data_IF_825074620721
#
_entry.id   IF_825074620721
#
_cell.length_a   1.000
_cell.length_b   1.000
_cell.length_c   1.000
_cell.angle_alpha   90.00
_cell.angle_beta   90.00
_cell.angle_gamma   90.00
#
_symmetry.space_group_name_H-M   'P 1'
#
loop_
_entity.id
_entity.type
_entity.pdbx_description
1 polymer ?
#
# COMPACT_ATOMS: atom_id res chain seq x y z
N UNK A 1 4.37 33.39 3.70
CA UNK A 1 4.69 34.66 2.44
C UNK A 1 3.50 34.09 1.43
N UNK A 2 3.11 35.03 0.69
CA UNK A 2 2.28 34.58 -0.36
C UNK A 2 0.71 34.11 0.06
N UNK A 3 0.57 34.83 1.35
CA UNK A 3 -0.87 34.77 1.53
C UNK A 3 -1.29 36.49 2.17
N UNK A 4 -2.62 36.51 1.88
CA UNK A 4 -3.29 38.24 2.55
C UNK A 4 -2.98 37.45 3.88
N UNK A 5 -2.73 38.59 4.49
CA UNK A 5 -2.60 39.79 6.35
C UNK A 5 -3.83 39.75 6.70
N UNK A 6 -4.40 39.46 7.73
CA UNK A 6 -5.76 39.95 8.54
C UNK A 6 -5.28 41.05 9.28
N UNK A 7 -5.76 42.17 8.96
CA UNK A 7 -5.62 43.83 9.61
C UNK A 7 -6.57 43.83 10.52
N UNK A 8 -6.08 43.85 12.16
CA UNK A 8 -7.18 43.75 13.66
C UNK A 8 -6.88 45.85 13.85
N UNK A 9 -8.58 45.86 14.02
CA UNK A 9 -8.10 47.34 14.55
C UNK A 9 -8.27 47.27 15.72
N UNK A 10 -7.75 48.48 16.77
CA UNK A 10 -7.51 48.48 18.66
C UNK A 10 -8.49 47.69 19.11
N UNK A 11 -9.22 47.14 18.35
CA UNK A 11 -10.41 46.37 19.30
C UNK A 11 -10.28 44.82 19.47
N UNK A 12 -9.53 44.69 18.93
CA UNK A 12 -9.49 43.33 17.82
C UNK A 12 -10.28 42.96 17.45
N UNK A 13 -10.76 43.57 16.72
CA UNK A 13 -11.92 42.77 15.29
C UNK A 13 -11.25 42.83 14.21
N UNK A 14 -11.57 42.29 12.99
CA UNK A 14 -11.09 42.08 11.61
C UNK A 14 -11.56 43.20 11.01
N UNK A 15 -10.41 44.46 10.82
CA UNK A 15 -10.43 45.33 9.94
C UNK A 15 -10.50 45.20 8.18
N UNK A 16 -9.59 44.96 8.00
CA UNK A 16 -9.61 44.40 6.40
C UNK A 16 -8.36 43.22 6.16
N UNK A 17 -8.53 42.37 5.25
CA UNK A 17 -7.39 41.27 4.75
C UNK A 17 -6.54 42.18 3.49
N UNK A 18 -5.79 42.23 3.72
CA UNK A 18 -4.38 42.68 2.54
C UNK A 18 -3.33 41.59 1.71
N UNK A 19 -3.91 41.82 0.72
CA UNK A 19 -3.19 40.87 -0.21
C UNK A 19 -1.47 41.03 0.23
N UNK A 20 -0.84 39.76 -0.13
CA UNK A 20 0.68 39.54 -0.34
C UNK A 20 1.07 41.20 -1.33
N UNK A 21 0.81 40.95 -2.26
CA UNK A 21 1.38 42.45 -3.07
C UNK A 21 1.08 43.51 -2.89
N UNK A 22 0.37 43.81 -2.11
CA UNK A 22 -0.13 45.27 -1.66
C UNK A 22 -0.14 45.76 -0.49
N UNK A 23 0.53 44.58 0.69
CA UNK A 23 1.09 45.15 1.35
C UNK A 23 2.58 45.74 2.07
N UNK A 24 2.13 46.94 3.32
CA UNK A 24 3.23 47.52 3.36
C UNK A 24 4.49 46.50 4.12
N UNK A 25 5.16 47.14 4.33
CA UNK A 25 6.28 46.70 5.58
C UNK A 25 5.87 46.35 6.43
N UNK A 26 4.85 47.13 7.30
CA UNK A 26 4.32 46.70 8.66
C UNK A 26 3.20 45.65 8.31
N UNK A 27 1.91 45.62 7.04
CA UNK A 27 1.18 44.54 7.06
C UNK A 27 1.76 43.55 7.02
N UNK A 28 2.83 43.39 6.15
CA UNK A 28 3.25 41.85 5.81
C UNK A 28 4.53 41.19 6.61
N UNK A 29 4.28 42.20 8.24
CA UNK A 29 5.26 41.38 9.38
C UNK A 29 3.78 40.78 9.97
N UNK A 30 2.57 41.42 9.64
CA UNK A 30 1.62 40.42 10.50
C UNK A 30 1.67 38.34 9.93
N UNK A 31 1.07 37.87 11.37
CA UNK A 31 1.35 36.68 11.31
C UNK A 31 0.40 36.02 11.05
N UNK A 32 -0.69 36.72 11.34
CA UNK A 32 -2.47 36.32 11.12
C UNK A 32 -2.56 36.39 9.68
N UNK A 33 -2.77 35.14 9.09
CA UNK A 33 -2.80 35.50 7.18
C UNK A 33 -4.36 35.06 6.81
N UNK A 34 -4.66 35.40 5.84
CA UNK A 34 -6.13 34.59 5.45
C UNK A 34 -5.64 33.11 4.74
N UNK A 35 -6.30 31.99 5.23
CA UNK A 35 -6.82 31.14 4.60
C UNK A 35 -7.23 30.63 3.52
N UNK A 36 -8.12 31.63 2.83
CA UNK A 36 -9.07 31.75 1.61
C UNK A 36 -10.37 30.99 1.98
N UNK A 37 -10.68 30.51 3.13
CA UNK A 37 -12.13 30.29 3.35
C UNK A 37 -12.84 31.46 4.25
N UNK A 38 -14.12 31.32 3.43
CA UNK A 38 -14.69 32.06 4.25
C UNK A 38 -16.47 31.84 3.90
N UNK A 39 -17.03 32.66 5.08
CA UNK A 39 -18.41 31.93 5.15
C UNK A 39 -19.15 33.36 5.23
N UNK A 40 -19.79 33.83 4.53
CA UNK A 40 -20.74 35.06 3.81
C UNK A 40 -22.07 34.89 4.12
N UNK A 41 -22.75 35.93 4.35
CA UNK A 41 -24.64 36.19 4.45
C UNK A 41 -24.13 36.38 2.63
N UNK A 42 -25.37 35.80 2.37
CA UNK A 42 -25.63 35.63 0.44
C UNK A 42 -25.74 37.25 0.22
N UNK A 43 -26.97 37.41 0.84
CA UNK A 43 -27.30 39.08 -0.22
C UNK A 43 -26.06 40.10 0.62
N UNK A 44 -25.44 40.19 1.84
CA UNK A 44 -24.54 41.12 2.12
C UNK A 44 -23.59 40.63 1.08
N UNK A 45 -22.68 39.36 0.42
CA UNK A 45 -21.51 39.68 -0.31
C UNK A 45 -21.74 39.89 -2.00
N UNK A 46 -23.54 39.69 -2.39
CA UNK A 46 -23.97 40.14 -3.51
C UNK A 46 -24.09 41.66 -3.47
N UNK A 47 -24.29 42.05 -2.57
CA UNK A 47 -24.61 43.75 -2.40
C UNK A 47 -23.06 44.01 -2.99
N UNK A 48 -21.85 43.66 -2.15
CA UNK A 48 -20.52 44.08 -2.40
C UNK A 48 -19.92 43.57 -3.51
N UNK A 49 -20.42 42.64 -3.81
CA UNK A 49 -19.54 42.65 -5.33
C UNK A 49 -20.27 43.78 -6.15
N UNK A 50 -21.40 43.94 -6.22
CA UNK A 50 -21.62 44.58 -7.26
C UNK A 50 -21.30 46.11 -6.68
N UNK A 51 -21.17 46.53 -5.97
CA UNK A 51 -20.45 47.80 -5.48
C UNK A 51 -18.93 47.89 -5.66
N UNK A 52 -18.54 46.91 -6.08
CA UNK A 52 -16.77 47.09 -6.04
C UNK A 52 -16.87 46.48 -7.81
N UNK A 53 -17.84 46.14 -8.38
CA UNK A 53 -17.50 45.92 -10.08
C UNK A 53 -18.53 47.38 -10.14
N UNK A 54 -18.86 48.68 -9.44
CA UNK A 54 -19.30 49.90 -10.15
C UNK A 54 -17.76 50.85 -9.69
N UNK A 55 -17.24 50.12 -8.46
CA UNK A 55 -15.96 51.46 -8.38
C UNK A 55 -15.22 51.01 -9.26
N UNK A 56 -14.88 49.96 -10.17
CA UNK A 56 -14.24 49.27 -10.60
C UNK A 56 -14.44 50.10 -12.20
N UNK A 57 -15.80 50.25 -12.38
CA UNK A 57 -16.11 50.95 -13.72
C UNK A 57 -16.14 52.32 -13.54
N UNK A 58 -16.13 52.87 -13.05
CA UNK A 58 -16.07 54.21 -12.12
C UNK A 58 -14.62 54.80 -12.55
N UNK A 59 -13.68 54.17 -12.32
CA UNK A 59 -12.14 53.99 -12.28
C UNK A 59 -11.74 54.09 -10.50
N UNK A 60 -12.32 54.41 -10.02
CA UNK A 60 -12.29 54.46 -8.59
C UNK A 60 -11.17 53.07 -7.62
N UNK A 61 -11.20 52.07 -8.10
CA UNK A 61 -10.64 51.25 -8.09
C UNK A 61 -9.48 50.86 -8.96
N UNK A 62 -8.26 51.24 -8.80
CA UNK A 62 -7.24 50.86 -9.74
C UNK A 62 -6.37 49.67 -9.49
N UNK A 63 -6.91 48.66 -8.35
CA UNK A 63 -6.06 47.21 -8.11
C UNK A 63 -6.24 46.87 -9.21
N UNK A 64 -5.17 45.87 -9.53
CA UNK A 64 -5.12 44.95 -10.87
C UNK A 64 -6.11 44.01 -11.11
N UNK A 65 -6.22 43.23 -10.03
CA UNK A 65 -6.86 42.17 -9.58
C UNK A 65 -7.92 42.50 -8.85
N UNK A 66 -9.17 42.00 -9.13
CA UNK A 66 -10.43 41.48 -7.92
C UNK A 66 -10.25 40.91 -6.86
N UNK A 67 -10.25 41.42 -5.76
CA UNK A 67 -9.79 40.55 -4.47
C UNK A 67 -11.21 39.72 -4.04
N UNK A 68 -11.77 38.89 -3.51
CA UNK A 68 -12.53 38.51 -2.63
C UNK A 68 -13.03 39.07 -1.59
N UNK A 69 -11.50 39.03 -0.94
CA UNK A 69 -11.34 39.93 0.27
C UNK A 69 -11.10 41.25 0.32
N UNK A 70 -11.79 42.05 -0.47
CA UNK A 70 -12.08 43.46 -0.64
C UNK A 70 -13.59 43.45 -0.51
N UNK A 71 -14.33 42.51 -0.58
CA UNK A 71 -15.92 42.63 -0.54
C UNK A 71 -16.10 42.42 1.37
N UNK A 72 -15.20 42.56 2.01
CA UNK A 72 -14.92 42.39 3.78
C UNK A 72 -14.71 44.08 4.14
N UNK A 73 -14.73 44.45 3.22
CA UNK A 73 -14.47 46.39 3.84
C UNK A 73 -15.89 46.50 3.82
N UNK A 74 -16.22 46.24 2.17
CA UNK A 74 -17.17 46.61 1.55
C UNK A 74 -18.54 46.12 2.19
N UNK A 75 -18.82 44.88 2.75
CA UNK A 75 -19.70 44.22 3.74
C UNK A 75 -19.65 45.29 5.22
N UNK A 76 -18.53 45.95 5.57
CA UNK A 76 -18.46 46.24 7.21
C UNK A 76 -19.30 48.21 6.89
N UNK A 77 -18.73 48.50 5.79
CA UNK A 77 -19.34 49.52 5.47
C UNK A 77 -21.30 49.83 5.01
N UNK A 78 -21.57 48.60 5.56
CA UNK A 78 -22.73 48.18 5.69
C UNK A 78 -23.13 48.04 6.99
N UNK A 79 -22.60 48.11 8.08
CA UNK A 79 -22.84 48.12 9.21
C UNK A 79 -22.50 46.45 9.52
N UNK A 80 -22.38 46.04 8.87
CA UNK A 80 -22.22 44.60 9.02
C UNK A 80 -20.85 44.08 9.82
N UNK A 81 -20.35 42.87 10.59
CA UNK A 81 -19.52 42.52 11.14
C UNK A 81 -19.07 41.31 10.37
N UNK A 82 -17.82 41.61 10.56
CA UNK A 82 -16.83 40.68 9.94
C UNK A 82 -16.15 39.91 11.21
N UNK A 83 -16.46 38.40 11.39
CA UNK A 83 -15.39 38.03 12.44
C UNK A 83 -14.35 37.14 11.97
N UNK A 84 -13.54 36.52 12.18
CA UNK A 84 -12.54 35.06 12.05
C UNK A 84 -12.25 33.84 13.11
N UNK A 85 -11.63 32.98 12.57
CA UNK A 85 -11.76 31.67 13.57
C UNK A 85 -10.59 31.64 13.28
N UNK A 86 -9.25 31.42 14.07
CA UNK A 86 -8.06 31.13 13.95
C UNK A 86 -7.63 29.21 14.16
N UNK A 87 -7.41 28.89 13.28
CA UNK A 87 -7.36 27.58 13.18
C UNK A 87 -5.80 27.36 14.04
N UNK A 88 -5.97 25.58 14.85
CA UNK A 88 -5.31 25.49 15.77
C UNK A 88 -3.33 25.32 14.64
N UNK A 89 -3.33 25.19 13.33
CA UNK A 89 -2.32 24.76 12.83
C UNK A 89 -2.29 25.28 11.75
N UNK A 90 -1.12 25.56 11.23
CA UNK A 90 -0.83 26.61 10.04
C UNK A 90 -1.04 25.77 8.84
N UNK A 91 -0.81 24.27 9.10
CA UNK A 91 -0.65 23.63 8.15
C UNK A 91 -2.27 23.44 7.59
N UNK A 92 -3.03 24.44 7.63
CA UNK A 92 -4.25 24.11 7.25
C UNK A 92 -4.94 24.91 6.10
N UNK A 93 -3.40 26.03 6.02
CA UNK A 93 -3.51 26.80 5.07
C UNK A 93 -2.79 26.48 3.57
N UNK A 94 -1.61 25.23 3.89
CA UNK A 94 -1.02 24.89 3.16
C UNK A 94 -1.63 24.20 1.37
N UNK A 95 -1.41 24.91 0.67
CA UNK A 95 -1.90 24.24 -0.49
C UNK A 95 -0.42 24.14 -1.70
N UNK A 96 -0.96 23.54 -2.66
CA UNK A 96 0.59 23.46 -3.94
C UNK A 96 0.11 23.88 -4.96
N UNK A 97 0.98 25.35 -5.52
CA UNK A 97 0.49 25.76 -6.67
C UNK A 97 1.64 24.98 -7.52
N UNK A 98 2.33 23.93 -7.22
CA UNK A 98 3.54 23.14 -8.19
C UNK A 98 3.92 22.13 -7.45
N UNK A 99 5.05 21.53 -8.40
CA UNK A 99 5.05 19.96 -7.87
C UNK A 99 5.80 19.93 -6.40
N UNK A 100 6.86 21.08 -6.50
CA UNK A 100 7.66 20.87 -5.01
C UNK A 100 7.43 20.94 -3.74
N UNK A 101 5.71 22.27 -3.75
CA UNK A 101 5.00 22.44 -2.74
C UNK A 101 4.37 20.92 -2.54
N UNK A 102 3.70 20.56 -3.47
CA UNK A 102 2.61 18.93 -3.64
C UNK A 102 3.62 18.00 -2.99
N UNK A 103 5.14 17.85 -3.30
CA UNK A 103 5.74 17.04 -2.41
C UNK A 103 5.76 17.38 -1.01
N UNK A 104 6.18 18.62 -0.74
CA UNK A 104 5.80 18.99 0.60
C UNK A 104 4.50 18.45 1.61
N UNK A 105 3.99 18.84 0.95
CA UNK A 105 2.46 18.29 1.17
C UNK A 105 2.18 16.59 1.94
N UNK A 106 2.59 16.17 0.57
CA UNK A 106 2.74 14.89 1.16
C UNK A 106 3.45 14.13 1.87
N UNK A 107 4.81 14.72 2.15
CA UNK A 107 5.75 14.46 3.57
C UNK A 107 5.00 14.69 4.58
N UNK A 108 4.26 15.89 4.64
CA UNK A 108 3.24 16.47 5.89
C UNK A 108 2.13 15.65 6.41
N UNK A 109 1.47 15.03 5.43
CA UNK A 109 0.32 14.18 5.57
C UNK A 109 1.03 12.94 5.62
N UNK A 110 2.30 11.99 5.00
CA UNK A 110 3.00 10.71 5.27
C UNK A 110 3.04 11.10 7.00
N UNK A 111 4.09 12.10 7.21
CA UNK A 111 4.56 12.20 9.12
C UNK A 111 3.30 11.84 9.89
N UNK A 112 2.04 12.66 9.57
CA UNK A 112 1.00 12.62 10.07
C UNK A 112 0.58 11.38 10.51
N UNK A 113 -0.10 10.81 9.63
CA UNK A 113 0.01 8.98 9.11
C UNK A 113 0.73 8.36 10.14
N UNK A 114 1.89 8.54 9.79
CA UNK A 114 3.23 7.42 10.97
C UNK A 114 2.84 7.81 12.40
N UNK A 115 2.72 9.19 12.70
CA UNK A 115 2.23 9.61 14.32
C UNK A 115 1.53 8.93 14.84
N UNK A 116 0.38 8.92 13.76
CA UNK A 116 -1.36 8.88 14.35
C UNK A 116 -0.80 6.62 14.72
N UNK A 117 -0.26 5.89 13.65
CA UNK A 117 0.25 4.75 14.67
C UNK A 117 1.09 4.38 15.61
N UNK A 118 2.27 5.62 15.70
CA UNK A 118 3.42 4.77 16.32
C UNK A 118 2.84 5.82 17.78
N UNK A 119 1.61 6.39 17.89
CA UNK A 119 0.87 6.87 18.99
C UNK A 119 -0.11 5.43 19.43
N UNK A 120 -0.97 4.87 18.94
CA UNK A 120 -1.73 3.46 18.92
C UNK A 120 -0.92 3.07 19.29
N UNK A 121 0.50 2.87 19.49
CA UNK A 121 1.53 1.61 19.53
C UNK A 121 2.11 0.86 18.88
N UNK A 122 1.94 1.18 17.44
CA UNK A 122 3.10 1.01 16.42
C UNK A 122 4.17 0.93 16.20
N UNK A 123 5.25 0.04 16.39
CA UNK A 123 6.77 0.62 15.85
C UNK A 123 7.35 0.68 14.50
N UNK A 124 7.65 1.87 14.43
CA UNK A 124 8.10 2.37 13.36
C UNK A 124 9.92 3.20 12.94
N UNK A 125 10.21 1.88 13.75
CA UNK A 125 12.28 2.19 14.10
C UNK A 125 13.13 3.06 12.85
N UNK A 126 12.43 3.13 11.93
CA UNK A 126 12.83 4.22 10.42
C UNK A 126 11.75 4.10 9.81
N UNK A 127 11.88 5.82 9.52
CA UNK A 127 10.61 6.06 8.88
C UNK A 127 10.55 6.18 7.21
N UNK A 128 12.16 5.83 6.74
CA UNK A 128 12.74 6.39 5.51
C UNK A 128 11.79 4.95 4.46
N UNK A 129 11.40 5.77 4.06
CA UNK A 129 10.75 5.01 2.88
C UNK A 129 9.20 4.19 3.34
N UNK A 130 8.64 4.83 4.48
CA UNK A 130 7.21 3.92 4.97
C UNK A 130 6.07 5.03 4.71
N UNK A 131 5.54 3.99 4.05
CA UNK A 131 4.40 4.76 3.68
C UNK A 131 2.52 4.27 4.00
N UNK A 132 2.00 4.78 4.76
CA UNK A 132 0.80 3.73 5.36
C UNK A 132 -0.07 5.05 4.66
N UNK A 133 -1.42 4.27 4.23
CA UNK A 133 -2.62 4.90 3.30
C UNK A 133 -3.53 5.14 4.80
N UNK A 134 -3.87 5.96 4.90
CA UNK A 134 -5.36 6.68 6.07
C UNK A 134 -6.25 5.53 6.45
N UNK A 135 -6.41 4.61 5.63
CA UNK A 135 -7.55 4.00 5.35
C UNK A 135 -6.85 2.36 6.17
N UNK A 136 -5.46 2.33 6.22
CA UNK A 136 -4.93 0.95 6.99
C UNK A 136 -5.39 1.30 8.46
N UNK A 137 -5.61 -0.03 8.95
CA UNK A 137 -5.22 -0.47 10.52
C UNK A 137 -4.17 -0.94 11.09
N UNK A 138 -3.40 -0.80 11.98
CA UNK A 138 -2.19 -1.82 12.10
C UNK A 138 -2.30 -2.12 13.73
N UNK A 139 -2.51 -3.19 14.35
CA UNK A 139 -2.32 -3.77 15.58
C UNK A 139 -1.00 -3.42 16.41
N UNK A 140 -1.08 -3.12 17.82
CA UNK A 140 -0.44 -2.76 18.78
C UNK A 140 0.75 -3.99 18.40
N UNK A 141 1.79 -3.14 19.31
CA UNK A 141 3.28 -3.88 18.78
C UNK A 141 3.77 -4.51 17.53
N UNK A 142 3.03 -4.51 16.57
CA UNK A 142 3.55 -4.51 15.42
C UNK A 142 4.43 -3.66 14.76
N UNK A 143 5.63 -4.26 14.71
CA UNK A 143 7.08 -3.38 13.87
C UNK A 143 6.72 -2.89 12.26
N UNK A 144 6.58 -1.38 11.88
CA UNK A 144 6.64 -1.65 10.54
C UNK A 144 8.23 -0.97 9.69
N UNK A 145 8.98 -2.08 8.99
CA UNK A 145 10.13 -1.49 8.98
C UNK A 145 10.40 -0.45 7.41
N UNK A 146 11.55 -0.20 7.56
CA UNK A 146 12.30 0.81 5.91
C UNK A 146 11.45 0.06 4.96
N UNK A 147 11.21 1.46 3.89
CA UNK A 147 10.62 1.21 2.57
C UNK A 147 9.29 -0.03 2.53
N UNK A 148 8.62 -0.05 3.68
CA UNK A 148 7.75 -0.32 4.06
C UNK A 148 6.17 -0.14 3.56
N UNK A 149 5.08 -0.39 2.66
CA UNK A 149 3.99 0.51 1.76
C UNK A 149 2.73 -0.45 1.93
N UNK A 150 1.74 0.08 2.58
CA UNK A 150 0.63 -0.19 3.26
C UNK A 150 -0.58 1.07 2.89
N UNK A 151 -1.33 0.16 1.34
CA UNK A 151 -1.82 0.68 0.41
C UNK A 151 -3.61 0.09 0.96
N UNK A 152 -4.27 0.97 0.49
CA UNK A 152 -5.94 0.45 0.55
C UNK A 152 -6.35 0.72 1.86
N UNK A 153 -7.62 -0.55 2.27
CA UNK A 153 -8.10 -0.48 3.47
C UNK A 153 -7.32 -1.73 4.15
N UNK A 154 -6.59 -1.77 3.80
CA UNK A 154 -5.09 -3.09 4.75
C UNK A 154 -5.37 -3.34 6.12
N UNK A 155 -5.70 -4.34 6.87
CA UNK A 155 -5.83 -4.68 7.72
C UNK A 155 -4.37 -5.39 8.74
N UNK A 156 -3.61 -4.86 9.38
CA UNK A 156 -2.40 -6.01 10.15
C UNK A 156 -2.82 -6.04 11.32
N UNK A 157 -2.56 -7.29 12.02
CA UNK A 157 -2.97 -7.29 13.30
C UNK A 157 -1.96 -7.33 14.31
N UNK A 158 -1.88 -7.80 15.55
CA UNK A 158 -0.89 -7.19 16.54
C UNK A 158 0.37 -8.23 16.88
N UNK A 159 1.72 -8.05 16.87
CA UNK A 159 2.78 -8.60 17.09
C UNK A 159 3.00 -8.92 15.80
N UNK A 160 3.46 -8.39 14.31
CA UNK A 160 3.73 -8.80 13.13
C UNK A 160 4.78 -8.27 13.37
N UNK A 161 5.51 -8.42 12.22
CA UNK A 161 6.65 -7.73 11.79
C UNK A 161 6.33 -7.33 10.01
N UNK A 162 6.64 -6.61 9.46
CA UNK A 162 6.11 -6.19 8.20
C UNK A 162 7.39 -5.45 7.96
N UNK A 163 7.96 -5.91 6.23
CA UNK A 163 9.59 -5.15 5.61
C UNK A 163 10.13 -6.01 6.15
N UNK A 164 11.99 -5.31 6.04
CA UNK A 164 11.96 -4.06 4.75
C UNK A 164 11.04 -4.02 3.65
N UNK A 165 11.06 -3.45 2.83
CA UNK A 165 10.61 -3.39 1.33
C UNK A 165 9.78 -4.10 1.07
N UNK A 166 8.57 -4.14 1.87
CA UNK A 166 7.29 -4.60 1.76
C UNK A 166 6.49 -3.81 1.15
N UNK A 167 5.48 -4.64 0.13
CA UNK A 167 3.93 -4.26 0.00
C UNK A 167 2.79 -4.90 0.51
N UNK A 168 2.05 -4.21 1.40
CA UNK A 168 0.56 -4.52 1.87
C UNK A 168 -0.37 -3.71 0.86
N UNK A 169 -1.57 -4.58 0.24
CA UNK A 169 -2.40 -3.59 -0.33
C UNK A 169 -3.69 -4.40 -0.40
N UNK A 170 -5.27 -3.92 0.08
CA UNK A 170 -5.92 -4.18 0.28
C UNK A 170 -6.08 -6.02 0.66
N UNK A 171 -5.62 -5.87 1.81
CA UNK A 171 -5.09 -7.10 2.37
C UNK A 171 -5.33 -7.20 3.36
N UNK A 172 -5.85 -8.71 4.37
CA UNK A 172 -5.74 -8.41 6.31
C UNK A 172 -4.53 -9.75 6.29
N UNK A 173 -3.57 -9.44 7.10
CA UNK A 173 -2.78 -10.18 7.62
C UNK A 173 -3.27 -10.46 9.06
N UNK A 174 -3.28 -11.46 9.59
CA UNK A 174 -3.39 -11.83 11.58
C UNK A 174 -2.34 -11.23 12.33
N UNK A 175 -2.52 -11.79 13.16
CA UNK A 175 -1.54 -11.79 14.29
C UNK A 175 -0.29 -12.24 14.19
N UNK A 176 1.15 -11.84 14.67
CA UNK A 176 2.10 -12.68 14.50
C UNK A 176 2.75 -13.03 13.51
N UNK A 177 2.46 -12.45 12.38
CA UNK A 177 3.16 -12.34 10.84
C UNK A 177 4.22 -11.79 10.86
N UNK A 178 4.90 -12.78 10.33
CA UNK A 178 6.15 -11.87 9.45
C UNK A 178 6.24 -11.99 8.20
N UNK A 179 6.47 -11.01 7.62
CA UNK A 179 6.10 -10.17 6.55
C UNK A 179 7.33 -9.74 5.92
N UNK A 180 8.30 -10.64 4.75
CA UNK A 180 9.60 -9.83 4.41
C UNK A 180 10.01 -9.98 2.98
N UNK A 181 10.02 -8.44 2.73
CA UNK A 181 10.72 -7.97 1.06
C UNK A 181 9.63 -8.79 0.01
N UNK A 182 8.07 -8.50 0.70
CA UNK A 182 7.49 -9.39 -0.07
C UNK A 182 6.10 -8.89 -0.79
N UNK A 183 5.43 -8.91 -1.30
CA UNK A 183 4.00 -8.26 -2.20
C UNK A 183 2.99 -9.24 -1.73
N UNK A 184 1.76 -7.97 -1.49
CA UNK A 184 0.46 -8.88 -1.46
C UNK A 184 -0.52 -8.09 -1.55
N UNK A 185 -1.36 -8.50 -2.34
CA UNK A 185 -2.53 -8.13 -3.19
C UNK A 185 -3.85 -8.87 -2.77
N UNK A 186 -4.79 -7.96 -2.08
CA UNK A 186 -6.41 -8.61 -2.00
C UNK A 186 -6.39 -9.65 -1.77
N UNK A 187 -5.59 -10.44 -0.41
CA UNK A 187 -5.21 -11.61 0.41
C UNK A 187 -5.62 -11.56 1.76
N UNK A 188 -5.90 -13.07 1.75
CA UNK A 188 -5.77 -13.05 3.64
C UNK A 188 -4.77 -13.91 4.24
N UNK A 189 -3.79 -13.70 5.12
CA UNK A 189 -2.41 -14.11 6.07
C UNK A 189 -3.17 -14.16 7.06
N UNK A 190 -3.21 -15.31 7.44
CA UNK A 190 -3.59 -16.10 8.85
C UNK A 190 -2.46 -15.80 9.76
N UNK A 191 -2.70 -16.40 11.36
CA UNK A 191 -2.09 -15.77 12.58
C UNK A 191 -0.56 -16.73 12.43
N UNK A 192 0.58 -15.97 12.40
CA UNK A 192 1.51 -17.00 12.90
C UNK A 192 2.09 -17.33 11.54
N UNK A 193 1.84 -16.88 10.31
CA UNK A 193 1.93 -17.25 9.28
C UNK A 193 3.71 -16.56 9.19
N UNK A 194 4.61 -17.33 8.28
CA UNK A 194 6.30 -16.81 8.36
C UNK A 194 6.36 -16.29 6.64
N UNK A 195 6.32 -15.33 6.12
CA UNK A 195 6.45 -14.94 4.46
C UNK A 195 7.79 -14.03 4.26
N UNK A 196 8.03 -14.71 3.33
CA UNK A 196 9.53 -14.02 2.55
C UNK A 196 11.02 -14.69 2.48
N UNK A 197 11.71 -14.06 2.12
CA UNK A 197 11.70 -13.09 1.28
C UNK A 197 11.14 -13.62 0.08
N UNK A 198 10.62 -12.45 -1.41
CA UNK A 198 10.48 -12.03 -2.65
C UNK A 198 9.39 -13.08 -3.25
N UNK A 199 8.28 -12.89 -2.09
CA UNK A 199 7.12 -13.96 -2.37
C UNK A 199 6.27 -12.62 -2.87
N UNK A 200 5.22 -12.94 -4.01
CA UNK A 200 4.35 -12.64 -4.26
C UNK A 200 2.73 -13.45 -4.02
N UNK A 201 2.22 -12.85 -3.44
CA UNK A 201 0.69 -13.49 -2.94
C UNK A 201 -0.22 -12.55 -3.82
N UNK A 202 -1.20 -12.88 -4.91
CA UNK A 202 -1.90 -12.36 -5.93
C UNK A 202 -3.11 -12.46 -5.23
N UNK A 203 -3.96 -12.00 -6.01
CA UNK A 203 -5.73 -11.77 -5.54
C UNK A 203 -6.27 -12.96 -4.93
N UNK A 204 -7.07 -13.13 -4.39
CA UNK A 204 -7.90 -14.21 -4.00
C UNK A 204 -7.31 -15.07 -3.41
N UNK A 205 -6.20 -15.42 -2.71
CA UNK A 205 -5.51 -16.08 -1.57
C UNK A 205 -5.81 -15.85 -0.37
N UNK A 206 -5.13 -17.08 0.74
CA UNK A 206 -5.46 -17.43 1.67
C UNK A 206 -4.60 -18.48 2.45
N UNK A 207 -3.57 -17.35 3.01
CA UNK A 207 -2.38 -18.53 3.47
C UNK A 207 -2.48 -18.71 5.25
N UNK A 208 -2.69 -19.90 5.18
CA UNK A 208 -3.24 -20.60 6.62
C UNK A 208 -2.59 -20.26 7.77
N UNK A 209 -2.80 -20.54 8.80
CA UNK A 209 -2.44 -20.49 10.50
C UNK A 209 -0.58 -21.34 9.86
N UNK A 210 0.66 -20.41 10.28
CA UNK A 210 1.53 -21.11 10.75
C UNK A 210 1.99 -21.69 9.96
N UNK A 211 1.71 -21.19 8.22
CA UNK A 211 1.98 -21.34 6.78
C UNK A 211 3.60 -20.63 6.68
N UNK A 212 4.84 -21.41 6.29
CA UNK A 212 5.59 -20.96 5.90
C UNK A 212 5.70 -21.01 4.14
N UNK A 213 5.97 -19.86 3.78
CA UNK A 213 6.04 -19.13 2.56
C UNK A 213 7.65 -18.78 2.06
N UNK A 214 8.62 -19.22 1.69
CA UNK A 214 9.93 -19.02 1.14
C UNK A 214 10.00 -18.16 0.10
N UNK A 215 11.75 -18.23 -0.33
CA UNK A 215 11.75 -17.30 -1.48
C UNK A 215 11.29 -17.58 -2.74
N UNK A 216 11.26 -16.67 -3.55
CA UNK A 216 10.87 -17.01 -4.91
C UNK A 216 9.80 -17.49 -4.98
N UNK A 217 8.49 -17.52 -3.91
CA UNK A 217 7.48 -18.36 -3.64
C UNK A 217 6.32 -17.33 -4.66
N UNK A 218 5.67 -17.52 -5.80
CA UNK A 218 4.38 -17.01 -6.16
C UNK A 218 3.00 -17.88 -5.81
N UNK A 219 1.80 -17.07 -4.94
CA UNK A 219 0.72 -17.84 -4.77
C UNK A 219 -0.53 -17.01 -5.65
N UNK A 220 -1.21 -17.88 -6.11
CA UNK A 220 -2.23 -16.95 -7.09
C UNK A 220 -3.71 -17.54 -6.92
N UNK A 221 -4.47 -17.04 -6.12
CA UNK A 221 -6.34 -17.49 -6.19
C UNK A 221 -6.09 -19.10 -5.57
N UNK A 222 -5.48 -19.22 -4.52
CA UNK A 222 -5.34 -20.43 -3.46
C UNK A 222 -5.52 -20.53 -2.18
N UNK A 223 -5.86 -21.45 -1.94
CA UNK A 223 -5.98 -21.60 -0.23
C UNK A 223 -4.91 -22.41 -0.08
N UNK A 224 -3.95 -21.90 0.72
CA UNK A 224 -3.59 -22.81 1.99
C UNK A 224 -3.33 -22.77 3.36
N UNK A 225 -3.89 -24.34 3.63
CA UNK A 225 -3.75 -24.96 4.98
C UNK A 225 -2.81 -25.32 6.02
N UNK A 226 -3.17 -24.99 7.12
CA UNK A 226 -2.60 -24.54 8.14
C UNK A 226 -1.01 -25.41 8.08
N UNK A 227 0.04 -25.37 8.86
CA UNK A 227 1.07 -25.68 8.84
C UNK A 227 1.96 -26.24 7.47
N UNK A 228 1.90 -25.69 6.52
CA UNK A 228 2.36 -26.10 5.28
C UNK A 228 3.24 -25.75 4.58
N UNK A 229 4.37 -25.88 3.91
CA UNK A 229 5.76 -25.56 3.63
C UNK A 229 5.98 -25.30 2.27
N UNK A 230 6.15 -24.25 1.73
CA UNK A 230 6.74 -23.57 0.01
C UNK A 230 7.69 -23.16 0.49
N UNK A 231 8.72 -23.67 0.73
CA UNK A 231 10.04 -23.34 0.77
C UNK A 231 10.75 -22.70 0.16
N UNK A 232 10.39 -22.82 -1.60
CA UNK A 232 11.15 -22.15 -2.33
C UNK A 232 11.17 -22.44 -3.89
N UNK A 233 11.40 -21.38 -4.31
CA UNK A 233 10.86 -21.29 -6.24
C UNK A 233 10.02 -22.19 -6.73
N UNK A 234 8.69 -21.85 -6.48
CA UNK A 234 7.67 -22.55 -6.79
C UNK A 234 6.16 -21.44 -7.14
N UNK A 235 5.41 -22.17 -7.93
CA UNK A 235 4.30 -21.50 -8.11
C UNK A 235 2.96 -22.42 -8.16
N UNK A 236 2.14 -21.67 -6.76
CA UNK A 236 1.00 -22.75 -6.57
C UNK A 236 0.09 -21.21 -7.36
N UNK A 237 -0.94 -21.56 -8.04
CA UNK A 237 -1.77 -20.65 -8.52
C UNK A 237 -3.47 -21.91 -9.17
N UNK A 238 -4.43 -21.31 -8.71
CA UNK A 238 -5.77 -21.96 -8.27
C UNK A 238 -5.83 -23.50 -7.90
N UNK A 239 -5.45 -23.49 -6.41
CA UNK A 239 -5.37 -24.66 -5.83
C UNK A 239 -6.17 -24.64 -4.11
N UNK A 240 -6.00 -25.76 -4.14
CA UNK A 240 -6.73 -25.77 -2.39
C UNK A 240 -5.44 -26.99 -1.89
N UNK A 241 -4.72 -26.28 -0.94
CA UNK A 241 -3.50 -27.08 -0.45
C UNK A 241 -4.74 -27.37 1.21
N UNK A 242 -4.53 -28.83 1.93
CA UNK A 242 -4.77 -28.99 2.78
C UNK A 242 -3.67 -28.26 3.89
N UNK A 243 -3.72 -29.41 5.28
CA UNK A 243 -2.79 -28.89 6.07
C UNK A 243 -1.65 -30.12 5.97
N UNK A 244 -0.53 -29.31 6.82
CA UNK A 244 1.00 -29.89 6.90
C UNK A 244 1.68 -30.31 5.64
N UNK A 245 1.18 -29.70 4.65
CA UNK A 245 1.79 -30.26 3.06
C UNK A 245 3.15 -29.85 3.42
N UNK A 246 4.35 -30.43 2.31
CA UNK A 246 5.70 -30.03 2.28
C UNK A 246 5.58 -30.08 0.85
N UNK A 247 5.72 -28.90 0.10
CA UNK A 247 6.64 -28.31 -1.59
C UNK A 247 7.83 -28.16 -1.58
N UNK A 248 8.17 -29.35 -2.45
CA UNK A 248 9.61 -29.27 -2.91
C UNK A 248 10.04 -27.83 -3.49
N UNK A 249 10.64 -27.59 -3.61
CA UNK A 249 11.89 -26.37 -4.41
C UNK A 249 10.87 -26.90 -5.77
N UNK A 250 11.31 -25.87 -6.99
CA UNK A 250 10.28 -25.53 -8.11
C UNK A 250 9.21 -26.00 -8.52
N UNK A 251 8.35 -26.53 -7.84
CA UNK A 251 6.72 -27.23 -8.03
C UNK A 251 6.10 -26.29 -8.70
N UNK A 252 5.30 -26.81 -9.56
CA UNK A 252 4.79 -26.08 -10.28
C UNK A 252 3.13 -26.42 -10.66
N UNK A 253 1.98 -25.44 -10.44
CA UNK A 253 0.94 -26.23 -10.83
C UNK A 253 0.39 -25.90 -11.86
N UNK A 254 0.44 -26.55 -13.08
CA UNK A 254 -0.20 -25.88 -14.02
C UNK A 254 -1.18 -25.83 -14.31
N UNK A 255 -2.28 -25.11 -14.33
CA UNK A 255 -3.71 -24.22 -13.78
C UNK A 255 -3.94 -24.09 -15.15
N UNK A 256 -3.75 -23.65 -16.20
CA UNK A 256 -4.00 -23.25 -17.57
C UNK A 256 -3.76 -23.98 -18.69
N UNK A 257 -4.59 -24.74 -19.69
CA UNK A 257 -4.63 -25.28 -20.64
C UNK A 257 -4.40 -24.63 -22.19
N UNK A 258 -4.45 -23.11 -22.09
CA UNK A 258 -4.81 -22.12 -23.28
C UNK A 258 -6.05 -21.68 -23.27
N UNK A 259 -7.08 -22.20 -22.96
CA UNK A 259 -8.56 -21.84 -22.82
C UNK A 259 -8.91 -21.75 -21.36
N UNK A 260 -8.83 -22.70 -20.76
CA UNK A 260 -9.76 -22.74 -19.30
C UNK A 260 -8.55 -23.18 -18.37
N UNK A 261 -8.92 -22.75 -17.02
CA UNK A 261 -8.27 -22.66 -15.44
C UNK A 261 -9.13 -23.72 -15.48
N UNK A 262 -8.05 -24.60 -14.67
CA UNK A 262 -8.25 -25.85 -13.30
C UNK A 262 -7.58 -25.59 -12.38
N UNK A 263 -8.03 -26.53 -11.22
CA UNK A 263 -7.47 -26.17 -9.62
C UNK A 263 -6.79 -27.71 -9.94
N UNK A 264 -6.36 -27.51 -8.64
CA UNK A 264 -5.53 -28.32 -8.29
C UNK A 264 -5.37 -28.55 -6.57
N UNK A 265 -5.73 -29.77 -6.12
CA UNK A 265 -5.87 -30.20 -4.93
C UNK A 265 -5.10 -31.43 -4.24
N UNK A 266 -4.71 -30.62 -3.41
CA UNK A 266 -3.30 -31.30 -2.30
C UNK A 266 -3.93 -31.45 -0.98
N UNK A 267 -4.38 -33.13 -0.80
CA UNK A 267 -5.11 -32.93 0.43
C UNK A 267 -3.82 -33.22 1.76
N UNK A 268 -4.56 -33.08 2.89
CA UNK A 268 -3.24 -33.11 4.38
C UNK A 268 -2.28 -33.96 4.17
N UNK A 269 -1.04 -33.46 4.91
CA UNK A 269 -0.04 -34.12 4.93
C UNK A 269 0.85 -34.82 3.75
N UNK A 270 0.15 -34.50 2.45
CA UNK A 270 1.09 -34.67 1.16
C UNK A 270 2.36 -34.02 0.99
N UNK A 271 3.40 -34.78 0.48
CA UNK A 271 4.70 -34.70 0.48
C UNK A 271 4.91 -34.55 -1.50
N UNK A 272 4.66 -33.31 -1.86
CA UNK A 272 5.38 -33.08 -3.43
C UNK A 272 6.74 -32.75 -3.56
N UNK A 273 7.38 -33.78 -4.17
CA UNK A 273 9.26 -33.57 -4.45
C UNK A 273 9.51 -32.72 -5.32
N UNK A 274 10.67 -32.20 -5.51
CA UNK A 274 11.33 -31.14 -5.85
C UNK A 274 10.93 -31.41 -7.38
N UNK A 275 10.70 -30.50 -8.06
CA UNK A 275 10.37 -29.90 -9.59
C UNK A 275 9.50 -30.90 -10.09
N UNK A 276 8.55 -31.29 -9.05
CA UNK A 276 7.24 -31.64 -9.37
C UNK A 276 6.34 -30.66 -10.18
N UNK A 277 5.59 -30.88 -11.54
CA UNK A 277 4.54 -30.50 -12.12
C UNK A 277 3.51 -31.07 -12.36
N UNK A 278 2.03 -30.29 -11.36
CA UNK A 278 1.03 -30.94 -11.16
C UNK A 278 0.29 -29.97 -12.58
N UNK A 279 -0.32 -31.43 -12.97
CA UNK A 279 -1.17 -30.75 -13.93
C UNK A 279 -2.74 -30.81 -14.21
N UNK A 280 -3.28 -29.43 -13.97
CA UNK A 280 -4.63 -29.33 -13.70
C UNK A 280 -5.84 -29.53 -14.80
N UNK A 281 -6.88 -30.42 -14.79
CA UNK A 281 -7.38 -30.71 -13.00
C UNK A 281 -6.82 -32.10 -12.36
N UNK A 282 -5.82 -31.78 -11.14
CA UNK A 282 -5.37 -33.20 -10.48
C UNK A 282 -5.75 -33.43 -9.08
N UNK A 283 -5.78 -34.32 -8.32
CA UNK A 283 -6.39 -34.46 -6.73
C UNK A 283 -4.73 -35.32 -6.53
N UNK A 284 -4.05 -34.93 -5.47
CA UNK A 284 -3.08 -35.49 -4.95
C UNK A 284 -3.51 -35.94 -3.39
N UNK A 285 -3.73 -37.13 -3.06
CA UNK A 285 -4.33 -37.52 -1.77
C UNK A 285 -3.38 -37.42 -0.59
N UNK A 286 -4.10 -38.02 0.65
CA UNK A 286 -3.78 -37.83 1.49
C UNK A 286 -2.59 -38.67 1.91
N UNK A 287 -1.68 -38.01 2.71
CA UNK A 287 -0.19 -37.89 3.14
C UNK A 287 0.45 -39.04 1.55
N UNK A 288 -0.13 -38.43 0.33
CA UNK A 288 0.66 -39.10 -0.56
C UNK A 288 1.69 -38.56 -0.81
N UNK A 289 2.53 -38.90 -1.80
CA UNK A 289 4.22 -38.74 -2.21
C UNK A 289 4.02 -38.51 -3.36
N UNK A 290 4.77 -37.67 -4.42
CA UNK A 290 5.49 -37.02 -5.89
C UNK A 290 6.92 -37.41 -6.01
N UNK A 291 7.38 -38.26 -6.89
CA UNK A 291 8.98 -38.36 -6.58
C UNK A 291 9.39 -36.63 -7.50
N UNK A 292 10.47 -36.63 -6.97
CA UNK A 292 10.94 -35.68 -7.34
C UNK A 292 10.94 -35.72 -9.07
N UNK A 293 10.89 -34.68 -9.73
CA UNK A 293 11.38 -34.53 -11.08
C UNK A 293 9.91 -34.96 -12.33
N UNK A 294 8.74 -35.51 -11.36
CA UNK A 294 7.85 -35.76 -12.15
C UNK A 294 6.94 -34.85 -12.70
N UNK A 295 5.82 -35.34 -13.83
CA UNK A 295 5.23 -34.68 -14.42
C UNK A 295 3.77 -35.29 -14.11
N UNK A 296 2.92 -34.64 -13.34
CA UNK A 296 1.56 -35.51 -12.39
C UNK A 296 0.44 -35.07 -13.04
N UNK A 297 -0.04 -36.02 -14.15
CA UNK A 297 -1.13 -35.89 -14.90
C UNK A 297 -2.39 -36.31 -14.72
N UNK A 298 -2.59 -37.52 -13.64
CA UNK A 298 -3.35 -38.42 -12.93
C UNK A 298 -3.60 -38.14 -10.94
N UNK A 299 -4.38 -38.21 -10.88
CA UNK A 299 -4.93 -38.59 -9.42
C UNK A 299 -3.85 -39.13 -8.49
N UNK A 300 -2.98 -38.57 -7.60
CA UNK A 300 -2.64 -39.87 -7.17
C UNK A 300 -3.59 -40.22 -5.57
N UNK A 301 -3.49 -41.39 -5.27
CA UNK A 301 -4.55 -42.10 -4.57
C UNK A 301 -3.05 -41.69 -2.96
N UNK A 302 -4.64 -42.31 -1.82
CA UNK A 302 -3.99 -41.47 -0.03
C UNK A 302 -3.07 -42.51 -0.17
N UNK A 303 -2.19 -42.17 0.66
CA UNK A 303 -0.89 -43.01 1.45
C UNK A 303 -0.15 -43.62 -0.07
N UNK A 304 0.27 -42.88 -1.22
CA UNK A 304 0.58 -43.49 -2.48
C UNK A 304 1.60 -42.51 -3.21
N UNK A 305 2.94 -43.14 -3.56
CA UNK A 305 3.59 -42.74 -4.53
C UNK A 305 3.80 -42.50 -5.97
N UNK A 306 3.61 -41.19 -6.24
CA UNK A 306 3.47 -41.44 -7.80
C UNK A 306 4.92 -41.18 -8.57
N UNK A 307 5.49 -41.99 -9.27
CA UNK A 307 6.51 -41.47 -9.68
C UNK A 307 6.21 -41.36 -11.65
N UNK A 308 5.99 -40.23 -11.62
CA UNK A 308 5.95 -40.05 -13.42
C UNK A 308 7.06 -39.14 -14.00
N UNK A 309 7.95 -39.92 -14.52
CA UNK A 309 9.17 -39.55 -14.79
C UNK A 309 10.35 -40.67 -15.07
N UNK A 310 10.60 -40.58 -16.43
CA UNK A 310 11.30 -41.43 -17.15
C UNK A 310 12.70 -42.08 -16.03
N UNK A 311 13.00 -43.75 -16.00
CA UNK A 311 13.79 -44.53 -15.60
C UNK A 311 15.17 -43.80 -16.04
N UNK A 312 16.14 -43.45 -14.98
CA UNK A 312 17.40 -42.98 -14.85
C UNK A 312 18.35 -44.00 -15.86
N UNK A 313 19.56 -43.91 -17.14
CA UNK A 313 20.41 -44.55 -18.09
C UNK A 313 21.84 -43.83 -17.36
N UNK A 314 22.50 -44.79 -17.87
CA UNK A 314 23.53 -43.74 -17.24
C UNK A 314 24.93 -44.47 -18.78
N UNK A 315 25.48 -44.05 -19.61
CA UNK A 315 26.23 -44.07 -20.12
C UNK A 315 27.81 -43.71 -19.82
N UNK A 316 27.98 -44.99 -19.70
CA UNK A 316 29.68 -44.61 -18.78
C UNK A 316 30.53 -44.55 -19.99
N UNK A 317 31.41 -43.76 -19.59
CA UNK A 317 32.94 -43.33 -20.23
C UNK A 317 32.23 -42.61 -21.54
N UNK A 318 31.02 -41.89 -20.85
CA UNK A 318 30.46 -41.02 -22.46
C UNK A 318 31.47 -39.55 -22.80
N UNK A 319 31.60 -38.45 -21.75
CA UNK A 319 32.78 -37.56 -21.54
C UNK A 319 33.73 -38.16 -22.17
N UNK A 320 34.65 -39.15 -21.99
CA UNK A 320 35.67 -39.56 -22.34
C UNK A 320 36.11 -39.58 -24.16
N UNK A 321 34.50 -40.58 -24.64
CA UNK A 321 34.44 -40.52 -25.99
C UNK A 321 33.93 -39.42 -27.09
N UNK A 322 32.94 -38.93 -26.44
CA UNK A 322 32.63 -37.78 -26.88
C UNK A 322 33.10 -36.16 -27.27
N UNK A 323 33.98 -36.35 -25.83
CA UNK A 323 34.82 -35.09 -25.75
C UNK A 323 34.24 -33.33 -25.79
N UNK A 324 32.60 -33.73 -25.77
CA UNK A 324 31.66 -32.07 -25.74
C UNK A 324 32.92 -30.85 -25.23
N UNK A 325 33.93 -30.85 -24.25
CA UNK A 325 34.36 -29.83 -23.92
C UNK A 325 36.05 -29.24 -24.46
N UNK A 326 36.33 -30.30 -25.68
CA UNK A 326 37.85 -30.24 -26.55
C UNK A 326 38.36 -29.04 -27.31
N UNK A 327 37.08 -28.29 -26.93
CA UNK A 327 37.55 -27.00 -27.66
C UNK A 327 37.32 -25.63 -26.22
N UNK A 328 37.35 -25.62 -25.21
CA UNK A 328 37.46 -24.70 -24.43
C UNK A 328 39.02 -24.58 -23.47
N UNK A 329 39.66 -25.06 -24.44
CA UNK A 329 41.10 -24.90 -23.52
C UNK A 329 42.39 -24.54 -24.66
#
# INVERSE_FOLDING_TARGET
TGYGRIIRSADGSVERIVEQRDASAEEAAVREVNSGAFWFEGEALMRALNALSEKRASGENTKKEFYLTDALEEIKSYGLRAGSFTAQSADIILGANDRVQLNELNELARRRELEKHMRAGVSIPCTDGVIICPGAKIGRDTVILTGSVIKGDSVIGEDCTIGPDSLVENSTIENGVSFVRSVCYSSNILNGADIGPFVRIRPGSVIGKSVHVGNFVEVKNSTIGADTKISHLSYIGDSDLGTGINIGCGCATANYSGNKKSRTTIKNGAFIGCHTCLVAPVEVGENAYTAAGSTVTEDVPDNSLAVARSRQTVKKGWVKIKQPYKHKI
#
